data_IF_349624074777
#
_entry.id   IF_349624074777
#
_cell.length_a   1.000
_cell.length_b   1.000
_cell.length_c   1.000
_cell.angle_alpha   90.00
_cell.angle_beta   90.00
_cell.angle_gamma   90.00
#
_symmetry.space_group_name_H-M   'P 1'
#
loop_
_entity.id
_entity.type
_entity.pdbx_description
1 polymer ?
#
# COMPACT_ATOMS: atom_id res chain seq x y z
N UNK A 1 -10.62 -6.77 -12.40
CA UNK A 1 -9.82 -7.73 -11.22
C UNK A 1 -8.82 -7.11 -10.69
N UNK A 2 -7.83 -6.62 -11.67
CA UNK A 2 -6.40 -6.64 -11.62
C UNK A 2 -6.57 -5.31 -10.72
N UNK A 3 -7.21 -3.92 -11.23
CA UNK A 3 -7.25 -2.43 -10.69
C UNK A 3 -7.81 -2.75 -9.39
N UNK A 4 -9.05 -3.26 -9.22
CA UNK A 4 -9.62 -3.37 -7.67
C UNK A 4 -8.68 -4.06 -6.85
N UNK A 5 -7.59 -5.15 -7.46
CA UNK A 5 -6.66 -5.81 -6.09
C UNK A 5 -5.68 -4.66 -5.83
N UNK A 6 -5.04 -3.62 -6.66
CA UNK A 6 -4.29 -2.61 -6.29
C UNK A 6 -4.50 -1.47 -5.52
N UNK A 7 -6.24 -1.18 -5.83
CA UNK A 7 -6.76 -0.33 -4.71
C UNK A 7 -7.12 -0.47 -3.49
N UNK A 8 -7.59 -2.49 -3.44
CA UNK A 8 -7.49 -2.80 -2.36
C UNK A 8 -6.27 -3.07 -1.60
N UNK A 9 -5.11 -3.36 -1.94
CA UNK A 9 -3.97 -3.26 -1.34
C UNK A 9 -3.47 -1.58 -0.73
N UNK A 10 -3.66 -0.86 -1.61
CA UNK A 10 -3.65 0.79 -1.20
C UNK A 10 -4.24 0.68 0.16
N UNK A 11 -5.14 0.65 0.22
CA UNK A 11 -6.15 0.95 1.29
C UNK A 11 -5.90 -0.04 2.37
N UNK A 12 -5.34 -1.47 2.18
CA UNK A 12 -4.69 -1.78 3.57
C UNK A 12 -3.17 -1.13 3.74
N UNK A 13 -2.66 -0.91 2.99
CA UNK A 13 -1.19 -0.18 3.65
C UNK A 13 -1.51 0.87 4.31
N UNK A 14 -2.96 2.09 4.38
CA UNK A 14 -3.47 3.04 5.24
C UNK A 14 -4.32 2.23 6.13
N UNK A 15 -4.96 1.27 6.49
CA UNK A 15 -5.06 0.41 7.68
C UNK A 15 -4.29 -0.08 8.91
N UNK A 16 -2.86 -0.33 7.66
CA UNK A 16 -1.70 -0.98 8.87
C UNK A 16 -0.95 0.28 9.29
N UNK A 17 -0.21 1.30 8.45
CA UNK A 17 -0.31 2.65 9.41
C UNK A 17 -0.51 3.40 10.06
N UNK A 18 -2.46 3.42 10.23
CA UNK A 18 -2.69 3.71 11.08
C UNK A 18 -3.12 3.28 12.33
N UNK A 19 -2.76 1.69 12.04
CA UNK A 19 -2.73 0.74 13.47
C UNK A 19 -1.81 0.88 14.05
N UNK A 20 -0.51 1.27 13.13
CA UNK A 20 0.94 1.48 14.02
C UNK A 20 0.89 2.81 14.78
N UNK A 21 0.47 3.86 13.89
CA UNK A 21 0.13 4.62 14.47
C UNK A 21 -0.37 4.72 15.95
N UNK A 22 -1.36 4.42 15.71
CA UNK A 22 -2.11 3.89 17.16
C UNK A 22 -0.95 2.61 18.34
N UNK A 23 -0.43 1.96 17.81
CA UNK A 23 0.41 1.18 18.55
C UNK A 23 1.10 2.07 19.23
N UNK A 24 1.82 2.85 18.03
CA UNK A 24 3.06 3.46 18.96
C UNK A 24 2.93 4.53 19.88
N UNK A 25 1.82 5.41 19.29
CA UNK A 25 1.24 6.93 19.68
C UNK A 25 0.67 6.64 21.17
N UNK A 26 -0.24 6.06 21.09
CA UNK A 26 -0.85 5.06 22.21
C UNK A 26 -1.37 4.30 22.67
N UNK A 27 -0.05 3.40 23.20
CA UNK A 27 0.35 2.16 23.20
C UNK A 27 -0.82 1.47 24.32
N UNK A 28 -1.20 2.43 25.65
CA UNK A 28 -2.29 2.03 26.50
C UNK A 28 -3.57 1.94 25.80
N UNK A 29 -3.89 2.99 24.40
CA UNK A 29 -5.67 2.57 24.13
C UNK A 29 -5.53 1.59 22.83
N UNK A 30 -4.61 1.23 22.49
CA UNK A 30 -4.47 0.34 21.01
C UNK A 30 -4.70 -1.07 21.34
N UNK A 31 -4.95 -1.37 22.59
CA UNK A 31 -5.84 -2.66 22.70
C UNK A 31 -7.47 -2.61 23.00
N UNK A 32 -8.22 -1.47 23.02
CA UNK A 32 -9.33 -0.90 23.03
C UNK A 32 -9.96 -0.76 21.89
N UNK A 33 -9.12 -0.08 21.22
CA UNK A 33 -9.37 -0.08 19.61
C UNK A 33 -9.07 -0.62 18.50
N UNK A 34 -7.98 -1.33 19.21
CA UNK A 34 -7.93 -2.55 17.95
C UNK A 34 -8.31 -4.15 17.97
N UNK A 35 -9.71 -3.89 17.93
CA UNK A 35 -10.21 -5.08 18.56
C UNK A 35 -10.25 -6.07 17.08
N UNK A 36 -10.46 -7.58 17.25
CA UNK A 36 -11.00 -8.41 16.18
C UNK A 36 -12.14 -7.62 15.21
N UNK A 37 -13.22 -7.37 16.14
CA UNK A 37 -13.85 -6.63 15.52
C UNK A 37 -14.25 -5.61 14.75
N UNK A 38 -13.09 -4.42 15.27
CA UNK A 38 -13.02 -3.21 14.68
C UNK A 38 -12.09 -3.47 13.91
N UNK A 39 -11.28 -4.16 13.34
CA UNK A 39 -10.19 -4.75 12.74
C UNK A 39 -11.36 -5.34 11.24
N UNK A 40 -11.71 -5.98 12.13
CA UNK A 40 -12.65 -6.57 10.52
C UNK A 40 -13.51 -5.82 9.93
N UNK A 41 -14.39 -5.35 10.65
CA UNK A 41 -14.87 -4.04 10.03
C UNK A 41 -14.13 -2.88 9.11
N UNK A 42 -12.95 -2.49 9.73
CA UNK A 42 -12.44 -1.45 8.97
C UNK A 42 -11.92 -2.30 7.20
N UNK A 43 -11.44 -3.15 7.38
CA UNK A 43 -10.91 -4.62 6.61
C UNK A 43 -12.53 -4.60 5.20
N UNK A 44 -13.69 -4.45 6.02
CA UNK A 44 -14.40 -4.83 5.26
C UNK A 44 -15.10 -3.23 4.40
N UNK A 45 -15.07 -2.62 5.40
CA UNK A 45 -15.35 -0.90 4.68
C UNK A 45 -14.18 -0.99 3.50
N UNK A 46 -13.03 -1.32 3.59
CA UNK A 46 -11.72 -0.75 3.28
C UNK A 46 -12.35 -1.43 1.39
N UNK A 47 -12.58 -2.90 1.69
CA UNK A 47 -12.69 -3.93 0.24
C UNK A 47 -14.20 -3.41 -0.24
N UNK A 48 -14.89 -2.76 0.32
CA UNK A 48 -16.01 -2.69 -0.23
C UNK A 48 -15.84 -1.22 -1.23
N UNK A 49 -15.36 -0.20 -0.57
CA UNK A 49 -15.08 1.11 -1.09
C UNK A 49 -14.12 0.85 -2.27
N UNK A 50 -13.17 -0.67 -2.48
CA UNK A 50 -12.30 -0.39 -3.20
C UNK A 50 -13.27 -1.18 -4.52
N UNK A 51 -14.03 -2.46 -4.33
CA UNK A 51 -14.59 -2.77 -5.09
C UNK A 51 -16.19 -1.44 -5.49
N UNK A 52 -16.66 -0.54 -5.09
CA UNK A 52 -17.33 0.17 -5.53
C UNK A 52 -16.65 1.17 -6.60
N UNK A 53 -15.26 1.50 -5.97
CA UNK A 53 -14.76 2.68 -6.96
C UNK A 53 -14.45 1.98 -8.04
N UNK A 54 -14.15 0.90 -8.21
CA UNK A 54 -14.09 0.09 -9.25
C UNK A 54 -15.32 -0.22 -10.26
N UNK A 55 -16.63 0.00 -9.55
CA UNK A 55 -17.74 -0.60 -10.23
C UNK A 55 -17.78 -0.38 -11.26
N UNK A 56 -17.89 1.23 -11.84
CA UNK A 56 -17.85 1.73 -12.98
C UNK A 56 -17.46 1.03 -14.47
N UNK A 57 -16.52 0.74 -13.99
CA UNK A 57 -15.50 -0.23 -15.35
C UNK A 57 -16.30 -1.23 -15.70
N UNK A 58 -17.24 -1.86 -14.58
CA UNK A 58 -18.19 -3.25 -14.70
C UNK A 58 -19.23 -2.60 -15.47
N UNK A 59 -20.38 -1.57 -15.02
CA UNK A 59 -21.48 -1.59 -15.67
C UNK A 59 -22.01 -0.50 -16.24
N UNK A 60 -20.85 0.87 -16.70
CA UNK A 60 -20.91 1.91 -17.33
C UNK A 60 -20.70 1.31 -18.68
N UNK A 61 -21.18 1.80 -19.94
CA UNK A 61 -21.00 1.50 -21.04
C UNK A 61 -19.93 2.49 -21.68
N UNK A 62 -19.14 1.87 -22.32
CA UNK A 62 -17.93 2.81 -22.91
C UNK A 62 -17.13 3.07 -21.67
N UNK A 63 -16.67 2.48 -20.70
CA UNK A 63 -16.21 3.02 -19.51
C UNK A 63 -15.33 1.66 -19.22
N UNK A 64 -13.94 1.71 -20.11
CA UNK A 64 -12.91 -0.49 -19.85
C UNK A 64 -12.11 0.08 -19.54
N UNK A 65 -10.94 -0.20 -18.79
CA UNK A 65 -9.89 -0.92 -18.86
C UNK A 65 -9.07 -1.95 -18.79
N UNK A 66 -8.13 -1.89 -20.36
CA UNK A 66 -7.97 -3.06 -20.70
C UNK A 66 -6.40 -2.64 -21.46
N UNK A 67 -5.60 -4.41 -21.27
CA UNK A 67 -4.42 -4.54 -21.57
C UNK A 67 -4.41 -4.55 -23.37
N UNK A 68 -3.51 -2.97 -24.08
CA UNK A 68 -3.31 -3.02 -25.29
C UNK A 68 -2.24 -3.44 -26.01
N UNK A 69 -1.70 -4.57 -26.48
CA UNK A 69 -1.02 -5.41 -26.95
C UNK A 69 0.24 -4.78 -27.90
N UNK A 70 -0.12 -3.45 -28.78
CA UNK A 70 0.43 -2.64 -29.41
C UNK A 70 1.48 -1.70 -28.83
N UNK A 71 1.19 -1.34 -27.59
CA UNK A 71 1.60 -0.21 -26.54
C UNK A 71 2.14 -1.43 -25.17
N UNK A 72 1.77 -2.63 -25.08
CA UNK A 72 1.90 -3.20 -24.49
C UNK A 72 1.72 -2.19 -22.92
N UNK A 73 0.67 -1.88 -22.81
CA UNK A 73 0.52 -1.30 -21.78
C UNK A 73 -1.60 -1.56 -21.03
N UNK A 74 -1.31 -1.63 -19.77
CA UNK A 74 -3.07 -0.88 -19.58
C UNK A 74 -3.65 0.44 -19.30
N UNK A 75 -4.55 0.38 -20.13
CA UNK A 75 -4.98 1.54 -20.63
C UNK A 75 -6.58 1.78 -20.59
N UNK A 76 -6.74 3.11 -19.98
CA UNK A 76 -8.63 3.29 -20.00
C UNK A 76 -8.86 3.84 -21.35
N UNK A 77 -10.36 3.36 -21.32
CA UNK A 77 -10.74 4.04 -22.59
C UNK A 77 -10.73 5.41 -23.14
N UNK A 78 -10.52 5.92 -24.50
CA UNK A 78 -9.79 6.67 -24.94
C UNK A 78 -10.91 8.07 -24.60
N UNK A 79 -11.78 8.25 -24.46
CA UNK A 79 -13.03 8.91 -24.53
C UNK A 79 -13.22 9.48 -23.15
N UNK A 80 -13.94 10.34 -23.37
CA UNK A 80 -14.14 11.59 -22.37
C UNK A 80 -14.65 11.09 -21.02
N UNK A 81 -15.40 10.15 -20.42
CA UNK A 81 -15.82 9.19 -19.67
C UNK A 81 -14.54 8.29 -19.15
N UNK A 82 -13.66 7.60 -19.74
CA UNK A 82 -12.35 6.93 -19.48
C UNK A 82 -11.33 7.77 -19.00
N UNK A 83 -11.30 8.77 -19.92
CA UNK A 83 -9.96 9.82 -18.85
C UNK A 83 -10.42 10.42 -18.26
N UNK A 84 -12.11 11.01 -17.91
CA UNK A 84 -12.27 11.77 -16.57
C UNK A 84 -12.50 10.62 -15.49
N UNK A 85 -12.34 9.28 -15.89
CA UNK A 85 -12.25 8.09 -14.44
C UNK A 85 -10.50 7.91 -14.00
N UNK A 86 -10.34 7.74 -15.56
CA UNK A 86 -8.53 7.59 -15.50
C UNK A 86 -7.98 8.53 -13.78
N UNK A 87 -8.52 10.02 -14.25
CA UNK A 87 -8.30 11.11 -13.71
C UNK A 87 -8.50 11.14 -11.81
N UNK A 88 -10.10 11.24 -11.93
CA UNK A 88 -10.66 11.37 -10.52
C UNK A 88 -11.20 10.50 -9.93
N UNK A 89 -10.97 9.04 -10.39
CA UNK A 89 -11.66 8.13 -9.58
C UNK A 89 -10.55 6.74 -9.66
N UNK A 90 -9.41 6.92 -10.50
CA UNK A 90 -7.97 6.52 -10.01
C UNK A 90 -6.87 7.43 -9.74
N UNK A 91 -6.33 8.11 -10.41
CA UNK A 91 -5.04 8.35 -10.44
C UNK A 91 -5.24 9.43 -8.56
N UNK A 92 -6.23 10.52 -8.97
CA UNK A 92 -6.26 11.08 -7.90
C UNK A 92 -6.40 10.69 -6.23
N UNK A 93 -7.66 9.69 -6.40
CA UNK A 93 -7.68 8.88 -5.14
C UNK A 93 -6.48 8.32 -4.61
N UNK A 94 -5.74 7.69 -5.34
CA UNK A 94 -4.49 6.33 -4.97
C UNK A 94 -4.16 7.31 -4.82
N UNK A 95 -3.02 8.57 -5.04
CA UNK A 95 -2.15 9.65 -4.90
C UNK A 95 -2.75 10.00 -3.43
N UNK A 96 -3.75 10.43 -3.32
CA UNK A 96 -4.03 11.15 -1.99
C UNK A 96 -3.89 9.89 -0.64
N UNK A 97 -4.10 8.46 -1.29
CA UNK A 97 -4.27 7.55 -0.17
C UNK A 97 -2.69 7.22 -0.08
N UNK A 98 -1.79 6.95 -1.12
CA UNK A 98 -0.61 6.66 -0.97
C UNK A 98 -0.26 8.16 -0.14
N UNK A 99 -0.38 9.28 -0.63
CA UNK A 99 0.00 10.25 0.66
C UNK A 99 -0.32 9.98 2.35
N UNK A 100 -1.59 9.93 2.48
CA UNK A 100 -1.92 9.19 3.77
C UNK A 100 -1.10 8.57 4.30
N UNK A 101 -0.65 7.34 3.50
CA UNK A 101 0.23 6.08 3.80
C UNK A 101 1.54 6.66 4.83
N UNK A 102 2.58 7.33 3.06
CA UNK A 102 3.72 8.22 4.02
C UNK A 102 3.97 9.18 4.89
N UNK A 103 2.52 9.79 4.98
CA UNK A 103 2.37 10.75 6.58
C UNK A 103 2.10 10.19 7.50
N UNK A 104 1.16 8.83 7.48
CA UNK A 104 1.36 7.88 8.41
C UNK A 104 2.70 7.49 9.46
N UNK A 105 3.16 6.92 8.11
CA UNK A 105 4.94 6.57 8.74
C UNK A 105 5.56 7.36 8.97
N UNK A 106 5.52 8.48 8.19
CA UNK A 106 6.70 9.50 8.90
C UNK A 106 6.07 9.81 10.22
N UNK A 107 4.53 10.12 10.52
CA UNK A 107 4.06 10.30 11.97
C UNK A 107 4.63 9.81 12.77
N UNK A 108 4.40 8.20 12.72
CA UNK A 108 4.95 7.09 13.35
C UNK A 108 6.41 7.17 13.54
N UNK A 109 7.21 7.40 12.73
CA UNK A 109 8.82 7.21 13.00
C UNK A 109 9.04 8.48 13.55
N UNK A 110 8.11 9.39 14.12
CA UNK A 110 8.77 10.73 14.33
C UNK A 110 8.49 10.17 16.12
N UNK A 111 7.39 10.17 16.28
CA UNK A 111 6.62 9.13 17.69
C UNK A 111 7.75 8.28 18.61
N UNK A 112 8.33 7.21 17.48
CA UNK A 112 9.51 6.00 17.42
C UNK A 112 10.57 6.97 18.03
N UNK A 113 11.27 7.41 17.44
CA UNK A 113 12.22 8.69 17.59
C UNK A 113 12.32 9.24 18.95
N UNK A 114 11.25 10.14 19.01
CA UNK A 114 10.92 10.56 20.07
C UNK A 114 10.62 10.10 21.67
N UNK A 115 10.21 8.81 21.38
CA UNK A 115 9.86 7.80 22.74
C UNK A 115 11.06 6.94 23.17
N UNK A 116 12.27 6.95 22.21
CA UNK A 116 13.76 6.32 22.40
C UNK A 116 14.01 7.09 22.79
N UNK A 117 14.52 7.81 22.14
CA UNK A 117 14.99 9.47 23.10
C UNK A 117 14.48 9.75 24.55
N UNK A 118 13.09 9.65 24.85
CA UNK A 118 13.31 9.90 26.10
C UNK A 118 12.76 8.13 27.25
N UNK A 119 13.10 7.50 26.89
CA UNK A 119 12.81 6.08 27.14
C UNK A 119 14.19 5.64 28.17
N UNK A 120 14.78 6.29 28.99
CA UNK A 120 15.30 5.66 30.13
C UNK A 120 14.40 4.65 30.87
N UNK A 121 13.29 4.85 31.33
CA UNK A 121 11.99 4.48 32.13
C UNK A 121 11.01 3.90 31.18
N UNK A 122 11.07 2.37 30.76
CA UNK A 122 9.27 1.79 30.66
C UNK A 122 9.41 0.96 30.30
N UNK A 123 8.76 0.27 31.52
CA UNK A 123 8.49 -1.37 31.98
C UNK A 123 8.41 -2.03 31.04
N UNK A 124 8.22 -1.60 29.54
CA UNK A 124 7.61 -2.98 28.48
C UNK A 124 8.68 -3.39 28.07
N UNK A 125 9.30 -5.08 28.23
CA UNK A 125 9.77 -5.89 27.88
C UNK A 125 10.78 -5.87 27.14
N UNK A 126 11.75 -5.76 26.83
CA UNK A 126 12.87 -5.68 25.71
C UNK A 126 12.29 -6.27 24.62
N UNK A 127 11.45 -7.65 24.64
CA UNK A 127 10.80 -8.35 23.84
C UNK A 127 9.48 -7.84 22.81
N UNK A 128 9.11 -7.23 23.98
CA UNK A 128 8.02 -6.49 23.14
C UNK A 128 8.19 -5.40 22.52
N UNK A 129 9.56 -4.37 22.86
CA UNK A 129 9.94 -3.46 21.95
C UNK A 129 10.28 -4.02 20.66
N UNK A 130 11.21 -5.12 20.82
CA UNK A 130 11.64 -5.73 19.33
C UNK A 130 11.01 -6.11 18.31
N UNK A 131 9.63 -6.67 18.43
CA UNK A 131 8.71 -7.09 17.72
C UNK A 131 8.24 -6.35 17.25
N UNK A 132 7.70 -4.65 18.09
CA UNK A 132 7.15 -3.71 17.70
C UNK A 132 8.60 -2.97 16.36
N UNK A 133 9.54 -2.93 16.71
CA UNK A 133 10.34 -2.28 15.82
C UNK A 133 10.89 -3.37 14.26
N UNK A 134 10.55 -4.12 14.57
CA UNK A 134 10.62 -5.31 13.50
C UNK A 134 9.18 -4.76 12.91
N UNK A 135 8.29 -4.85 12.96
CA UNK A 135 7.11 -4.60 12.40
C UNK A 135 6.74 -3.33 12.01
N UNK A 136 7.79 -2.63 12.37
CA UNK A 136 7.81 -1.30 11.94
C UNK A 136 8.78 -1.05 10.76
N UNK A 137 9.91 -1.85 10.48
CA UNK A 137 10.66 -2.01 9.75
C UNK A 137 10.08 -2.59 8.89
N UNK A 138 9.55 -3.89 8.59
CA UNK A 138 8.82 -4.48 7.78
C UNK A 138 8.03 -3.30 7.40
N UNK A 139 6.78 -3.32 7.84
CA UNK A 139 6.07 -2.28 7.20
C UNK A 139 6.34 -0.55 6.13
N UNK A 140 7.72 -0.22 6.77
CA UNK A 140 8.32 1.09 6.27
C UNK A 140 9.38 0.17 4.60
N UNK A 141 9.46 -0.68 4.76
CA UNK A 141 10.32 -1.88 3.61
C UNK A 141 8.73 -1.51 2.23
N UNK A 142 7.60 -2.14 2.96
CA UNK A 142 6.98 -2.45 2.45
C UNK A 142 6.23 -1.37 1.55
N UNK A 143 6.30 0.03 2.30
CA UNK A 143 6.22 1.31 1.17
C UNK A 143 6.86 1.45 0.11
N UNK A 144 8.60 0.98 0.26
CA UNK A 144 9.17 1.18 -0.89
C UNK A 144 9.09 0.70 -1.90
N UNK A 145 8.72 -0.39 -2.09
CA UNK A 145 7.72 -0.62 -3.77
C UNK A 145 6.92 0.10 -4.30
N UNK A 146 6.44 0.19 -3.61
CA UNK A 146 5.08 1.20 -3.60
C UNK A 146 5.42 2.64 -4.15
N UNK A 147 6.41 3.09 -3.88
CA UNK A 147 7.12 4.45 -4.13
C UNK A 147 8.04 4.13 -5.15
N UNK A 148 8.54 2.85 -5.76
CA UNK A 148 9.26 2.94 -6.69
C UNK A 148 8.53 2.66 -8.13
N UNK A 149 7.09 1.96 -7.52
CA UNK A 149 6.68 1.85 -9.30
C UNK A 149 5.57 3.45 -8.87
N UNK A 150 5.44 4.02 -8.31
CA UNK A 150 4.39 5.58 -8.22
C UNK A 150 5.74 6.34 -9.43
N UNK A 151 6.93 6.24 -8.91
CA UNK A 151 7.78 6.90 -9.62
C UNK A 151 8.45 6.42 -10.83
N UNK A 152 8.06 5.63 -11.49
CA UNK A 152 7.99 4.62 -12.25
C UNK A 152 7.49 5.05 -13.24
N UNK A 153 5.73 5.28 -12.99
CA UNK A 153 4.89 5.23 -13.21
C UNK A 153 4.41 7.07 -13.98
N UNK A 154 5.25 7.77 -13.15
CA UNK A 154 5.43 9.80 -12.95
C UNK A 154 6.11 9.86 -13.48
N UNK A 155 7.22 9.64 -13.62
CA UNK A 155 8.88 10.24 -14.25
C UNK A 155 9.42 9.33 -14.97
N UNK A 156 9.46 7.83 -14.83
CA UNK A 156 10.51 7.09 -16.40
C UNK A 156 9.16 6.71 -17.26
N UNK A 157 8.25 6.10 -17.05
CA UNK A 157 7.26 5.68 -18.27
C UNK A 157 6.99 7.03 -19.23
N UNK A 158 6.93 8.26 -18.83
CA UNK A 158 6.95 9.16 -20.20
C UNK A 158 8.22 9.48 -20.71
N UNK A 159 9.17 9.02 -20.04
CA UNK A 159 10.50 9.46 -20.66
C UNK A 159 11.41 8.30 -21.52
N UNK A 160 10.74 6.95 -21.57
CA UNK A 160 11.12 6.07 -22.27
C UNK A 160 10.05 5.87 -23.65
N UNK A 161 10.90 5.23 -24.82
CA UNK A 161 9.91 4.97 -25.62
C UNK A 161 10.09 3.62 -26.37
N UNK A 162 9.03 3.07 -27.01
CA UNK A 162 9.03 1.40 -27.13
C UNK A 162 7.81 0.75 -26.60
N UNK A 163 7.09 0.07 -27.08
CA UNK A 163 6.28 -1.10 -26.33
C UNK A 163 7.06 -1.49 -25.15
N UNK A 164 8.03 -2.65 -25.55
CA UNK A 164 8.99 -3.11 -24.08
C UNK A 164 9.23 -2.56 -23.28
N UNK A 165 9.41 -0.93 -23.14
CA UNK A 165 10.16 -0.06 -22.36
C UNK A 165 8.89 0.00 -21.57
N UNK A 166 8.02 0.70 -22.03
CA UNK A 166 6.67 0.88 -21.49
C UNK A 166 6.50 0.05 -20.28
N UNK A 167 6.42 -1.52 -20.95
CA UNK A 167 6.04 -2.72 -20.49
C UNK A 167 6.73 -2.85 -19.28
N UNK A 168 8.44 -2.99 -19.26
CA UNK A 168 8.72 -2.76 -18.27
C UNK A 168 8.35 -1.58 -16.96
N UNK A 169 8.64 -0.12 -17.21
CA UNK A 169 8.39 0.56 -16.48
C UNK A 169 7.09 0.51 -15.77
N UNK A 170 5.65 0.19 -16.28
CA UNK A 170 4.53 -0.27 -15.83
C UNK A 170 4.16 -1.24 -15.55
N UNK A 171 3.83 -2.44 -16.06
CA UNK A 171 3.37 -3.67 -16.23
C UNK A 171 3.96 -4.89 -15.72
N UNK A 172 5.05 -4.88 -15.97
CA UNK A 172 6.36 -5.50 -15.06
C UNK A 172 6.60 -4.90 -13.60
N UNK A 173 6.45 -3.37 -13.54
CA UNK A 173 6.73 -2.92 -12.39
C UNK A 173 5.75 -3.36 -11.58
N UNK A 174 4.82 -2.45 -11.70
CA UNK A 174 3.47 -3.07 -11.33
C UNK A 174 3.24 -4.64 -9.97
N UNK A 175 3.64 -5.32 -11.05
CA UNK A 175 3.35 -6.78 -10.62
C UNK A 175 4.91 -7.39 -9.97
N UNK A 176 6.16 -6.70 -10.11
CA UNK A 176 7.49 -6.90 -9.18
C UNK A 176 6.90 -6.36 -8.07
N UNK A 177 6.57 -5.01 -7.81
CA UNK A 177 6.15 -4.50 -6.39
C UNK A 177 5.23 -5.20 -5.36
N UNK A 178 4.45 -5.17 -6.05
CA UNK A 178 3.08 -6.73 -5.35
C UNK A 178 4.52 -8.58 -4.76
N UNK A 179 5.00 -8.73 -6.03
CA UNK A 179 5.72 -9.84 -5.35
C UNK A 179 6.79 -9.51 -3.98
N UNK A 180 7.33 -7.96 -4.71
CA UNK A 180 8.25 -7.61 -3.82
C UNK A 180 7.85 -7.51 -2.04
N UNK A 181 6.75 -6.75 -2.30
CA UNK A 181 5.94 -6.97 -1.13
C UNK A 181 5.11 -7.65 -0.22
N UNK A 182 4.81 -9.23 -0.49
CA UNK A 182 4.92 -10.38 -0.28
C UNK A 182 5.90 -10.64 0.70
N UNK A 183 7.11 -10.72 -0.38
CA UNK A 183 8.29 -11.28 -0.31
C UNK A 183 8.92 -10.70 1.48
N UNK A 184 8.50 -9.28 1.45
CA UNK A 184 9.10 -8.40 2.62
C UNK A 184 8.54 -9.19 3.93
N UNK A 185 7.02 -9.67 3.49
CA UNK A 185 5.91 -10.03 4.68
C UNK A 185 6.58 -11.32 4.99
N UNK A 186 7.13 -12.39 3.84
CA UNK A 186 7.55 -13.52 4.26
C UNK A 186 9.02 -13.42 5.12
N UNK A 187 9.79 -12.64 5.04
CA UNK A 187 11.15 -12.47 5.31
C UNK A 187 11.05 -11.90 6.76
N UNK A 188 10.34 -11.02 7.04
CA UNK A 188 9.70 -10.36 8.66
C UNK A 188 8.83 -11.34 9.52
N UNK A 189 7.90 -12.44 8.69
CA UNK A 189 7.38 -12.77 9.49
C UNK A 189 7.62 -14.77 9.76
N UNK A 190 8.73 -14.84 8.72
CA UNK A 190 9.11 -16.50 8.62
C UNK A 190 10.42 -16.43 9.94
N UNK A 191 9.63 -17.67 10.73
CA UNK A 191 10.06 -18.16 11.94
C UNK A 191 11.26 -19.14 11.37
N UNK A 192 12.62 -18.17 11.10
CA UNK A 192 13.70 -19.20 10.16
C UNK A 192 14.50 -19.97 11.22
N UNK A 193 14.19 -19.68 12.56
CA UNK A 193 14.32 -20.94 13.54
C UNK A 193 14.01 -22.10 13.61
N UNK A 194 12.53 -22.31 12.84
CA UNK A 194 12.01 -23.53 12.15
C UNK A 194 12.63 -23.91 11.11
N UNK A 195 13.20 -23.42 10.39
CA UNK A 195 13.78 -24.31 9.24
C UNK A 195 15.50 -24.25 9.48
N UNK A 196 16.11 -23.39 10.31
CA UNK A 196 17.37 -23.66 10.11
C UNK A 196 17.41 -24.68 11.72
N UNK A 197 18.10 -26.18 11.34
CA UNK A 197 18.13 -27.21 12.39
C UNK A 197 19.52 -27.33 12.81
#
# INVERSE_FOLDING_TARGET
IGLSLWVVGVRFHILISFNRLIAIAFPFKSQQYATAGTTSAAIAIALSLSFLQCAPLVIVDDLWFCYNKKSMQWIFSPNKIGRYYEANFNYLPITIEFGIVLLLDIITLIYLRLAHSNTVQSTSSASSKAVEIRLFKQAFSQSVPILITFTFFAFATPLVEGAFAHFMTTTFMWHFAHGIDGFIIDLFHTRLDLFVK
#
